data_IF_754577970626
#
_entry.id   IF_754577970626
#
_cell.length_a   1.000
_cell.length_b   1.000
_cell.length_c   1.000
_cell.angle_alpha   90.00
_cell.angle_beta   90.00
_cell.angle_gamma   90.00
#
_symmetry.space_group_name_H-M   'P 1'
#
loop_
_entity.id
_entity.type
_entity.pdbx_description
1 polymer ?
#
# COMPACT_ATOMS: atom_id res chain seq x y z
N UNK A 1 26.93 5.78 20.37
CA UNK A 1 27.97 5.48 19.40
C UNK A 1 27.88 4.57 18.06
N UNK A 2 27.92 5.02 16.87
CA UNK A 2 28.65 3.91 15.33
C UNK A 2 29.25 3.72 15.85
N UNK A 3 30.05 2.54 16.55
CA UNK A 3 30.69 2.40 16.85
C UNK A 3 32.36 1.81 16.12
N UNK A 4 31.89 1.81 14.56
CA UNK A 4 32.98 1.57 13.50
C UNK A 4 33.82 2.49 13.13
N UNK A 5 33.28 3.34 12.83
CA UNK A 5 33.71 4.98 12.15
C UNK A 5 34.45 6.23 13.93
N UNK A 6 33.86 5.50 15.03
CA UNK A 6 34.39 6.38 16.28
C UNK A 6 33.29 7.65 15.99
N UNK A 7 32.18 7.94 15.60
CA UNK A 7 31.80 8.85 15.30
C UNK A 7 30.33 9.25 16.28
N UNK A 8 30.20 10.21 16.77
CA UNK A 8 28.52 10.46 17.65
C UNK A 8 27.69 10.36 16.89
N UNK A 9 26.24 10.58 16.97
CA UNK A 9 25.27 10.70 16.02
C UNK A 9 25.11 12.17 16.28
N UNK A 10 25.71 13.34 17.78
CA UNK A 10 25.57 14.56 17.07
C UNK A 10 26.82 15.04 16.24
N UNK A 11 27.44 14.74 16.03
CA UNK A 11 28.84 14.93 15.01
C UNK A 11 28.76 14.31 13.51
N UNK A 12 27.76 13.36 13.42
CA UNK A 12 27.15 12.87 12.11
C UNK A 12 25.83 13.50 12.04
N UNK A 13 24.85 14.32 12.52
CA UNK A 13 23.64 14.95 12.20
C UNK A 13 24.47 16.29 11.84
N UNK A 14 25.49 16.73 12.88
CA UNK A 14 25.95 18.10 12.34
C UNK A 14 26.71 18.07 11.25
N UNK A 15 27.62 17.21 10.54
CA UNK A 15 28.00 17.29 9.39
C UNK A 15 27.01 17.15 8.28
N UNK A 16 26.14 16.32 8.55
CA UNK A 16 25.30 16.02 7.20
C UNK A 16 23.91 17.06 7.54
N UNK A 17 24.11 17.79 8.29
CA UNK A 17 22.71 19.41 8.44
C UNK A 17 21.46 18.42 8.65
N UNK A 18 21.44 17.83 9.77
CA UNK A 18 20.15 16.75 9.75
C UNK A 18 20.00 16.85 11.32
N UNK A 19 18.67 16.23 11.62
CA UNK A 19 18.50 16.27 13.15
C UNK A 19 19.12 14.82 13.56
N UNK A 20 19.96 15.40 14.88
CA UNK A 20 20.47 13.66 15.85
C UNK A 20 19.45 12.54 15.52
N UNK A 21 17.92 12.98 16.00
CA UNK A 21 16.65 11.63 15.87
C UNK A 21 17.12 11.10 14.49
N UNK A 22 17.25 11.46 13.45
CA UNK A 22 16.92 11.22 11.95
C UNK A 22 18.19 9.88 11.89
N UNK A 23 19.22 10.98 12.24
CA UNK A 23 20.69 10.24 12.26
C UNK A 23 19.93 8.48 12.97
N UNK A 24 19.81 8.51 14.43
CA UNK A 24 19.76 7.39 15.27
C UNK A 24 18.67 6.46 14.38
N UNK A 25 17.92 7.25 14.27
CA UNK A 25 16.16 6.03 13.44
C UNK A 25 17.15 5.55 11.97
N UNK A 26 17.59 6.03 11.12
CA UNK A 26 18.71 5.12 10.12
C UNK A 26 19.49 4.45 10.30
N UNK A 27 20.32 4.38 11.40
CA UNK A 27 21.48 3.74 11.98
C UNK A 27 20.85 2.81 12.96
N UNK A 28 20.10 2.74 13.86
CA UNK A 28 18.74 1.76 14.08
C UNK A 28 18.29 0.86 13.38
N UNK A 29 17.99 1.36 12.31
CA UNK A 29 17.35 0.38 10.65
C UNK A 29 18.11 -0.67 10.15
N UNK A 30 19.65 0.36 9.72
CA UNK A 30 20.76 -0.53 9.28
C UNK A 30 20.97 -1.35 10.07
N UNK A 31 21.30 -1.40 11.49
CA UNK A 31 21.72 -2.38 12.60
C UNK A 31 20.70 -3.96 12.55
N UNK A 32 19.09 -3.37 12.18
CA UNK A 32 18.02 -4.25 12.08
C UNK A 32 18.15 -4.91 11.14
N UNK A 33 17.76 -4.17 9.91
CA UNK A 33 17.93 -4.82 8.58
C UNK A 33 18.68 -4.88 7.62
N UNK A 34 19.92 -4.14 8.18
CA UNK A 34 21.75 -4.76 7.23
C UNK A 34 20.92 -3.79 5.54
N UNK A 35 19.85 -3.24 5.52
CA UNK A 35 19.86 -2.65 4.29
C UNK A 35 19.39 -1.20 4.39
N UNK A 36 19.98 -0.11 3.50
CA UNK A 36 19.39 0.98 3.15
C UNK A 36 18.43 1.54 2.55
N UNK A 37 17.80 0.45 1.80
CA UNK A 37 16.71 0.42 1.09
C UNK A 37 15.51 1.56 1.90
N UNK A 38 14.42 1.96 0.96
CA UNK A 38 13.66 2.49 2.03
C UNK A 38 12.60 1.36 1.83
N UNK A 39 11.78 0.81 2.79
CA UNK A 39 10.80 0.14 2.68
C UNK A 39 9.59 0.36 1.77
N UNK A 40 9.30 -0.26 0.91
CA UNK A 40 8.11 0.04 0.72
C UNK A 40 6.93 -0.07 1.17
N UNK A 41 6.22 0.90 0.59
CA UNK A 41 4.98 0.82 0.88
C UNK A 41 3.87 -0.24 0.95
N UNK A 42 4.06 -0.88 1.25
CA UNK A 42 2.49 -1.99 0.96
C UNK A 42 1.76 -1.56 1.24
N UNK A 43 0.55 -1.26 -0.16
CA UNK A 43 -1.04 -1.14 0.24
C UNK A 43 -1.65 -2.37 1.42
N UNK A 44 -3.10 -1.68 1.79
CA UNK A 44 -3.52 -2.77 2.30
C UNK A 44 -3.88 -3.78 1.13
N UNK A 45 -3.97 -5.31 1.86
CA UNK A 45 -5.21 -5.82 0.96
C UNK A 45 -6.11 -5.58 0.10
N UNK A 46 -6.19 -5.58 -0.63
CA UNK A 46 -7.52 -4.80 -1.59
C UNK A 46 -8.86 -6.09 -1.76
N UNK A 47 -9.64 -5.73 -1.26
CA UNK A 47 -11.06 -6.35 -1.37
C UNK A 47 -11.31 -7.11 -2.09
N UNK A 48 -11.00 -6.73 -3.30
CA UNK A 48 -11.16 -7.36 -4.41
C UNK A 48 -10.26 -8.29 -5.56
N UNK A 49 -10.13 -9.08 -6.34
CA UNK A 49 -9.08 -9.66 -6.80
C UNK A 49 -9.16 -9.09 -8.31
N UNK A 50 -8.21 -9.50 -9.08
CA UNK A 50 -8.29 -9.12 -10.47
C UNK A 50 -9.02 -10.30 -11.04
N UNK A 51 -9.65 -10.90 -10.63
CA UNK A 51 -10.31 -11.82 -11.04
C UNK A 51 -12.14 -11.26 -10.96
N UNK A 52 -12.30 -10.69 -9.47
CA UNK A 52 -13.35 -10.03 -9.17
C UNK A 52 -13.38 -8.69 -10.00
N UNK A 53 -11.91 -8.37 -10.43
CA UNK A 53 -12.44 -6.88 -11.27
C UNK A 53 -12.72 -7.22 -12.63
N UNK A 54 -12.34 -8.34 -13.25
CA UNK A 54 -12.63 -8.49 -14.31
C UNK A 54 -14.02 -8.86 -14.64
N UNK A 55 -14.82 -9.56 -13.69
CA UNK A 55 -15.94 -9.83 -13.34
C UNK A 55 -16.83 -8.89 -13.05
N UNK A 56 -16.52 -7.79 -12.78
CA UNK A 56 -17.07 -6.42 -12.03
C UNK A 56 -17.24 -6.03 -14.18
N UNK A 57 -16.02 -5.54 -14.91
CA UNK A 57 -15.75 -5.39 -15.87
C UNK A 57 -16.93 -6.08 -16.92
N UNK A 58 -16.64 -6.84 -16.92
CA UNK A 58 -17.45 -8.16 -18.06
C UNK A 58 -19.05 -7.72 -17.55
N UNK A 59 -19.38 -7.43 -16.41
CA UNK A 59 -20.91 -7.53 -16.08
C UNK A 59 -21.27 -6.24 -16.37
N UNK A 60 -20.52 -4.83 -16.37
CA UNK A 60 -20.97 -4.02 -16.66
C UNK A 60 -21.00 -3.68 -18.06
N UNK A 61 -20.10 -4.67 -18.78
CA UNK A 61 -20.41 -4.27 -20.56
C UNK A 61 -21.22 -5.04 -20.89
N UNK A 62 -21.66 -6.01 -20.28
CA UNK A 62 -22.63 -7.22 -21.00
C UNK A 62 -24.35 -6.40 -20.30
N UNK A 63 -24.28 -5.85 -19.37
CA UNK A 63 -25.54 -5.49 -19.35
C UNK A 63 -25.31 -3.66 -18.61
N UNK A 64 -25.23 -2.74 -19.27
CA UNK A 64 -24.76 -1.52 -19.16
C UNK A 64 -26.17 -0.70 -18.20
N UNK A 65 -27.30 -1.69 -17.82
CA UNK A 65 -28.35 -1.14 -17.18
C UNK A 65 -27.83 -1.73 -15.64
N UNK A 66 -26.90 -2.10 -15.31
CA UNK A 66 -26.56 -2.87 -14.23
C UNK A 66 -26.30 -1.64 -13.34
N UNK A 67 -26.60 -1.63 -11.86
CA UNK A 67 -25.87 -0.64 -11.10
C UNK A 67 -24.84 -1.49 -10.34
N UNK A 68 -24.21 -0.34 -9.80
CA UNK A 68 -22.77 -0.66 -8.83
C UNK A 68 -22.78 -1.44 -7.70
N UNK A 69 -24.75 -1.02 -7.25
CA UNK A 69 -24.74 -1.74 -6.20
C UNK A 69 -25.16 -3.78 -6.38
N UNK A 70 -26.07 -3.36 -7.61
CA UNK A 70 -26.79 -5.23 -7.82
C UNK A 70 -25.21 -5.58 -8.42
N UNK A 71 -24.11 -5.13 -9.01
CA UNK A 71 -22.72 -5.88 -9.34
C UNK A 71 -22.22 -6.14 -7.71
N UNK A 72 -22.48 -5.10 -6.80
CA UNK A 72 -21.46 -5.56 -5.19
C UNK A 72 -22.31 -6.48 -5.13
N UNK A 73 -23.49 -6.76 -4.90
CA UNK A 73 -24.44 -7.86 -4.06
C UNK A 73 -23.92 -9.26 -4.91
N UNK A 74 -23.30 -9.11 -6.19
CA UNK A 74 -23.36 -10.16 -6.52
C UNK A 74 -21.69 -10.49 -6.80
N UNK A 75 -20.82 -9.74 -6.33
CA UNK A 75 -19.28 -10.43 -6.44
C UNK A 75 -19.57 -10.72 -4.39
N UNK A 76 -20.01 -9.86 -4.20
CA UNK A 76 -20.00 -10.82 -2.68
C UNK A 76 -20.80 -11.60 -2.24
N UNK A 77 -21.76 -12.34 -3.04
CA UNK A 77 -22.51 -13.57 -3.04
C UNK A 77 -21.38 -14.55 -3.95
N UNK A 78 -20.22 -14.18 -4.49
CA UNK A 78 -19.52 -15.26 -4.87
C UNK A 78 -18.27 -15.42 -4.11
N UNK A 79 -17.95 -14.15 -3.70
CA UNK A 79 -16.34 -14.31 -2.99
C UNK A 79 -17.03 -14.50 -1.62
N UNK A 80 -18.01 -14.22 -0.68
CA UNK A 80 -18.38 -13.83 0.43
C UNK A 80 -17.32 -12.92 1.00
N UNK A 81 -16.94 -11.86 0.84
CA UNK A 81 -16.06 -10.59 1.17
C UNK A 81 -17.05 -9.55 0.82
N UNK A 82 -17.23 -8.69 2.07
CA UNK A 82 -18.11 -7.77 1.50
C UNK A 82 -17.80 -6.76 0.62
N UNK A 83 -18.20 -6.12 -0.67
CA UNK A 83 -17.51 -4.71 -1.29
C UNK A 83 -18.64 -4.21 -1.79
N UNK A 84 -18.41 -2.60 -1.42
CA UNK A 84 -19.11 -1.50 -1.38
C UNK A 84 -19.42 -1.56 -2.92
N UNK A 85 -20.59 -0.94 -3.14
CA UNK A 85 -20.72 0.32 -4.37
C UNK A 85 -19.34 1.17 -4.85
N UNK A 86 -19.44 1.63 -3.75
CA UNK A 86 -17.87 2.35 -3.82
C UNK A 86 -16.71 1.80 -4.50
N UNK A 87 -16.40 0.81 -4.29
CA UNK A 87 -15.40 -0.30 -4.83
C UNK A 87 -15.59 -0.17 -6.16
N UNK A 88 -16.83 -1.25 -6.17
CA UNK A 88 -17.54 -1.14 -7.71
C UNK A 88 -17.05 0.06 -8.77
N UNK A 89 -17.68 1.17 -8.54
CA UNK A 89 -17.67 2.61 -9.28
C UNK A 89 -15.90 2.68 -9.43
N UNK A 90 -14.56 2.73 -8.29
CA UNK A 90 -13.78 2.64 -8.63
C UNK A 90 -12.95 1.61 -9.61
N UNK A 91 -13.87 0.43 -9.67
CA UNK A 91 -13.13 -0.69 -10.76
C UNK A 91 -13.58 -0.16 -12.00
N UNK A 92 -14.68 0.38 -12.47
CA UNK A 92 -14.92 0.65 -13.39
C UNK A 92 -14.35 2.24 -14.12
N UNK A 93 -13.99 2.98 -13.11
CA UNK A 93 -12.69 3.68 -13.99
C UNK A 93 -11.75 3.68 -14.69
N UNK A 94 -11.52 4.29 -15.67
CA UNK A 94 -9.90 4.03 -16.36
C UNK A 94 -8.92 4.60 -15.21
N UNK A 95 -8.05 3.54 -15.43
CA UNK A 95 -6.58 4.09 -14.63
C UNK A 95 -6.01 5.69 -15.71
#
# INVERSE_FOLDING_TARGET
AYRDCGLSFREISSCIGRNQTTVMRICDRWMQEGTTDRRVRLHPPQCTSSRDDRRIVHMAVTDRSVTSQTIAQHIQSVTHHPVSAGTIRLRLQPS
#
